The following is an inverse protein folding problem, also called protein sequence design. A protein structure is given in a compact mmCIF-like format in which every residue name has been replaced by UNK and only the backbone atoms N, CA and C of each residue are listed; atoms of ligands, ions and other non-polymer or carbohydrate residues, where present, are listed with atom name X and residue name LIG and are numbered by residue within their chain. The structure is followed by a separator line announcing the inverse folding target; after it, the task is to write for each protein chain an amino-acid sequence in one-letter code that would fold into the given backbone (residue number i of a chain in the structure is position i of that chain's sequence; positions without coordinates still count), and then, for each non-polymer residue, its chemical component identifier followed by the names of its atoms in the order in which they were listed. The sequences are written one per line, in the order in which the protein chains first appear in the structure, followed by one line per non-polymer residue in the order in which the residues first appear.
data_IF_589269796235
#
_entry.id   IF_589269796235
#
_cell.length_a   1.000
_cell.length_b   1.000
_cell.length_c   1.000
_cell.angle_alpha   90.00
_cell.angle_beta   90.00
_cell.angle_gamma   90.00
#
_symmetry.space_group_name_H-M   'P 1'
#
loop_
_entity.id
_entity.type
_entity.pdbx_description
1 polymer ?
#
# COMPACT_ATOMS: atom_id res chain seq x y z
N UNK A 1 -18.40 -4.95 -16.53
CA UNK A 1 -18.54 -3.93 -15.48
C UNK A 1 -20.05 -3.65 -14.93
N UNK A 2 -21.24 -3.97 -15.54
CA UNK A 2 -22.43 -3.47 -14.93
C UNK A 2 -23.42 -4.25 -14.27
N UNK A 3 -22.62 -5.67 -13.92
CA UNK A 3 -23.06 -6.87 -12.85
C UNK A 3 -22.44 -6.69 -11.32
N UNK A 4 -20.77 -6.29 -11.68
CA UNK A 4 -20.94 -5.54 -10.26
C UNK A 4 -21.33 -4.87 -9.63
N UNK A 5 -21.84 -5.00 -8.63
CA UNK A 5 -22.87 -4.17 -7.28
C UNK A 5 -24.02 -4.80 -7.87
N UNK A 6 -24.48 -5.60 -8.66
CA UNK A 6 -25.55 -6.26 -8.72
C UNK A 6 -26.28 -7.24 -7.63
N UNK A 7 -25.37 -8.35 -7.25
CA UNK A 7 -24.86 -9.10 -5.84
C UNK A 7 -25.78 -8.10 -5.00
N UNK A 8 -24.90 -6.72 -4.59
CA UNK A 8 -25.19 -6.28 -3.42
C UNK A 8 -26.52 -5.27 -3.64
N UNK A 9 -26.68 -5.34 -4.65
CA UNK A 9 -28.31 -4.28 -4.74
C UNK A 9 -29.36 -5.52 -4.39
N UNK A 10 -29.36 -6.38 -4.61
CA UNK A 10 -30.14 -8.23 -4.47
C UNK A 10 -30.00 -8.51 -3.16
N UNK A 11 -28.92 -8.37 -2.26
CA UNK A 11 -28.98 -8.72 -1.05
C UNK A 11 -29.60 -7.42 0.03
N UNK A 12 -29.83 -6.40 -0.27
CA UNK A 12 -30.53 -5.72 0.46
C UNK A 12 -32.41 -6.45 0.65
N UNK A 13 -32.91 -7.49 -0.52
CA UNK A 13 -33.91 -7.95 -0.62
C UNK A 13 -33.92 -9.46 -0.15
N UNK A 14 -33.00 -10.24 -0.19
CA UNK A 14 -32.96 -11.84 -0.09
C UNK A 14 -31.01 -12.23 -0.40
N UNK A 15 -31.41 -13.45 0.30
CA UNK A 15 -30.05 -14.27 -0.01
C UNK A 15 -29.38 -14.22 -1.22
N UNK A 16 -28.33 -14.05 -1.78
CA UNK A 16 -27.55 -13.97 -2.57
C UNK A 16 -26.68 -14.84 -3.31
N UNK A 17 -26.07 -15.61 -4.06
CA UNK A 17 -25.46 -16.84 -4.39
C UNK A 17 -25.00 -15.95 -6.17
N UNK A 18 -23.71 -15.90 -6.57
CA UNK A 18 -23.27 -15.20 -7.45
C UNK A 18 -22.14 -16.32 -7.84
N UNK A 19 -22.22 -16.68 -9.18
CA UNK A 19 -21.15 -17.78 -9.51
C UNK A 19 -20.22 -17.28 -10.65
N UNK A 20 -19.10 -17.68 -9.68
CA UNK A 20 -18.05 -16.83 -10.89
C UNK A 20 -17.22 -17.47 -11.37
N UNK A 21 -16.36 -17.32 -12.76
CA UNK A 21 -15.50 -17.63 -13.32
C UNK A 21 -13.97 -17.28 -13.03
N UNK A 22 -13.71 -16.37 -12.11
CA UNK A 22 -12.52 -15.71 -11.77
C UNK A 22 -11.83 -16.31 -10.53
N UNK A 23 -10.88 -15.89 -10.52
CA UNK A 23 -9.74 -15.80 -9.17
C UNK A 23 -11.02 -15.31 -8.10
N UNK A 24 -11.08 -15.91 -6.72
CA UNK A 24 -11.78 -14.98 -5.92
C UNK A 24 -10.74 -13.79 -5.24
N UNK A 25 -11.05 -12.66 -4.85
CA UNK A 25 -10.09 -11.47 -3.80
C UNK A 25 -11.32 -11.33 -3.15
N UNK A 26 -10.88 -11.22 -1.53
CA UNK A 26 -11.76 -10.90 -1.07
C UNK A 26 -11.38 -9.39 -0.42
N UNK A 27 -12.05 -8.57 -0.13
CA UNK A 27 -12.22 -7.36 0.80
C UNK A 27 -12.73 -6.46 1.85
N UNK A 28 -12.43 -6.39 2.78
CA UNK A 28 -13.17 -5.63 4.01
C UNK A 28 -14.36 -4.99 3.66
N UNK A 29 -15.56 -5.43 4.29
CA UNK A 29 -17.00 -4.90 3.85
C UNK A 29 -17.18 -3.56 4.87
N UNK A 30 -17.39 -2.45 4.45
CA UNK A 30 -17.66 -1.53 5.16
C UNK A 30 -19.08 -0.98 5.87
N UNK A 31 -19.97 -2.00 5.55
CA UNK A 31 -21.54 -2.31 5.76
C UNK A 31 -21.45 -3.68 5.78
N UNK A 32 -22.43 -3.84 6.73
CA UNK A 32 -23.02 -4.74 7.11
C UNK A 32 -24.69 -5.15 5.97
N UNK A 33 -24.48 -5.98 4.87
CA UNK A 33 -25.53 -6.27 4.48
C UNK A 33 -26.78 -7.34 5.11
N UNK A 34 -28.10 -6.54 4.23
CA UNK A 34 -29.25 -7.04 5.01
C UNK A 34 -28.98 -8.68 4.75
N UNK A 35 -28.59 -9.17 3.93
CA UNK A 35 -29.02 -10.45 3.55
C UNK A 35 -27.63 -10.97 2.92
N UNK A 36 -27.33 -12.38 3.10
CA UNK A 36 -25.79 -12.97 2.56
C UNK A 36 -25.69 -12.83 1.27
N UNK A 37 -24.09 -12.52 0.76
CA UNK A 37 -24.08 -12.49 -0.50
C UNK A 37 -22.76 -13.50 -0.68
N UNK A 38 -22.84 -14.59 -1.38
CA UNK A 38 -22.18 -15.96 -1.50
C UNK A 38 -21.83 -15.70 -3.00
N UNK A 39 -20.11 -15.70 -3.16
CA UNK A 39 -19.44 -16.20 -4.24
C UNK A 39 -19.47 -17.21 -4.13
N UNK A 40 -19.36 -18.60 -5.59
CA UNK A 40 -18.98 -19.53 -5.64
C UNK A 40 -17.86 -19.83 -7.03
N UNK A 41 -17.17 -20.38 -7.13
CA UNK A 41 -16.34 -20.94 -8.48
C UNK A 41 -17.61 -21.89 -9.27
N UNK A 42 -17.33 -21.06 -10.67
CA UNK A 42 -18.38 -22.09 -11.44
C UNK A 42 -17.81 -23.51 -11.75
N UNK A 43 -16.59 -23.87 -11.38
CA UNK A 43 -16.28 -25.17 -11.77
C UNK A 43 -16.83 -26.52 -10.89
N UNK A 44 -17.56 -25.68 -9.43
CA UNK A 44 -18.20 -26.93 -8.60
C UNK A 44 -19.72 -26.23 -7.78
N UNK A 45 -20.29 -24.85 -8.95
CA UNK A 45 -21.43 -24.84 -9.46
C UNK A 45 -23.01 -25.65 -9.72
N UNK A 46 -23.67 -26.26 -8.88
CA UNK A 46 -24.37 -27.21 -9.02
C UNK A 46 -25.91 -26.51 -9.31
N UNK A 47 -26.73 -26.20 -10.16
CA UNK A 47 -27.76 -25.19 -10.39
C UNK A 47 -29.00 -26.05 -9.58
N UNK A 48 -28.51 -27.49 -9.77
CA UNK A 48 -29.27 -28.47 -8.46
C UNK A 48 -29.26 -28.97 -7.00
N UNK A 49 -28.25 -28.35 -6.49
CA UNK A 49 -27.76 -27.73 -5.55
C UNK A 49 -28.74 -27.72 -4.74
N UNK A 50 -29.12 -28.05 -3.04
CA UNK A 50 -30.04 -27.00 -2.30
C UNK A 50 -28.61 -26.35 -1.18
N UNK A 51 -29.01 -25.43 -1.10
CA UNK A 51 -27.94 -24.63 -0.17
C UNK A 51 -28.36 -24.20 1.39
N UNK A 52 -27.87 -24.82 2.38
CA UNK A 52 -28.04 -24.40 3.72
C UNK A 52 -26.57 -23.56 4.41
N UNK A 53 -26.89 -22.59 4.24
CA UNK A 53 -26.51 -20.77 4.68
C UNK A 53 -26.61 -20.70 6.09
N UNK A 54 -25.57 -20.77 7.00
CA UNK A 54 -25.05 -20.20 8.60
C UNK A 54 -24.22 -19.64 8.29
N UNK A 55 -24.25 -18.02 8.42
CA UNK A 55 -23.22 -17.15 8.61
C UNK A 55 -23.41 -15.91 10.11
N UNK A 56 -22.85 -16.42 10.82
CA UNK A 56 -22.48 -15.26 11.85
C UNK A 56 -21.65 -13.69 11.10
N UNK A 57 -22.62 -12.92 11.54
CA UNK A 57 -21.75 -11.95 10.55
C UNK A 57 -22.34 -10.64 12.08
N UNK A 58 -21.08 -9.92 12.83
CA UNK A 58 -20.99 -8.46 13.86
C UNK A 58 -20.38 -7.54 12.59
N UNK A 59 -20.83 -6.10 12.45
CA UNK A 59 -20.44 -5.31 12.19
C UNK A 59 -20.09 -4.63 13.76
N UNK A 60 -18.74 -4.48 13.86
CA UNK A 60 -18.15 -3.46 15.22
C UNK A 60 -17.94 -2.10 14.53
N UNK A 61 -19.10 -1.18 15.04
CA UNK A 61 -19.21 0.35 14.72
C UNK A 61 -18.60 1.15 15.21
N UNK A 62 -17.55 1.08 16.87
CA UNK A 62 -16.65 1.75 17.27
C UNK A 62 -15.32 1.15 16.92
N UNK A 63 -14.82 0.30 16.12
CA UNK A 63 -13.66 -0.30 15.82
C UNK A 63 -12.71 1.01 16.21
N UNK A 64 -11.36 0.36 17.56
CA UNK A 64 -10.38 1.39 17.82
C UNK A 64 -8.94 0.84 17.11
N UNK A 65 -8.20 1.78 16.81
CA UNK A 65 -6.96 1.10 15.92
C UNK A 65 -6.08 2.31 15.87
N UNK A 66 -4.62 2.14 15.89
CA UNK A 66 -3.57 3.40 15.85
C UNK A 66 -2.34 3.69 14.59
N UNK A 67 -1.67 4.48 14.22
CA UNK A 67 -1.22 4.70 13.00
C UNK A 67 0.24 4.58 14.20
N UNK A 68 1.17 3.76 13.63
CA UNK A 68 2.18 3.89 14.32
C UNK A 68 3.26 4.84 13.83
N UNK A 69 3.95 5.71 14.84
CA UNK A 69 4.58 6.54 13.88
C UNK A 69 6.40 6.97 14.74
N UNK A 70 7.27 6.98 13.70
CA UNK A 70 8.81 6.75 14.43
C UNK A 70 9.11 7.80 13.94
N UNK A 71 10.31 8.82 14.35
CA UNK A 71 11.02 9.98 13.69
C UNK A 71 12.34 10.21 13.99
N UNK A 72 13.19 10.19 12.95
CA UNK A 72 14.46 10.62 13.06
C UNK A 72 14.62 11.93 12.86
N UNK A 73 15.33 12.41 13.48
CA UNK A 73 15.20 14.02 13.25
C UNK A 73 16.66 14.46 12.50
N UNK A 74 16.69 15.16 11.66
CA UNK A 74 17.85 15.41 10.87
C UNK A 74 18.85 16.42 11.82
N UNK A 75 20.06 16.44 11.06
CA UNK A 75 21.03 16.91 11.57
C UNK A 75 20.96 19.04 11.45
N UNK A 76 20.30 19.12 10.41
CA UNK A 76 20.30 20.60 10.12
C UNK A 76 18.90 21.09 10.99
N UNK A 77 19.23 22.24 11.17
CA UNK A 77 17.82 23.11 11.46
C UNK A 77 16.44 23.29 10.53
N UNK A 78 15.68 23.62 11.12
CA UNK A 78 14.54 23.80 10.38
C UNK A 78 14.30 23.08 8.92
N UNK A 79 14.97 21.92 8.65
CA UNK A 79 14.70 20.64 7.58
C UNK A 79 13.41 20.51 7.36
N UNK A 80 13.34 20.09 6.05
CA UNK A 80 12.16 19.52 5.35
C UNK A 80 12.21 18.32 5.90
N UNK A 81 11.12 17.09 5.77
CA UNK A 81 10.53 15.65 6.17
C UNK A 81 10.44 14.68 4.95
N UNK A 82 11.46 14.10 4.85
CA UNK A 82 10.60 12.79 3.69
C UNK A 82 9.82 11.83 5.35
N UNK A 83 8.84 11.73 4.19
CA UNK A 83 7.85 10.40 4.79
C UNK A 83 7.55 8.93 4.17
N UNK A 84 8.23 8.44 5.06
CA UNK A 84 7.89 6.76 4.52
C UNK A 84 6.76 6.36 5.07
N UNK A 85 5.90 5.38 4.17
CA UNK A 85 4.79 4.98 4.21
C UNK A 85 4.51 3.64 4.45
N UNK A 86 3.25 2.42 5.13
CA UNK A 86 3.66 1.26 4.77
C UNK A 86 2.05 1.40 5.41
N UNK A 87 1.14 0.27 5.26
CA UNK A 87 0.11 0.15 6.09
C UNK A 87 0.66 -1.56 6.65
N UNK A 88 -0.01 -1.29 7.60
CA UNK A 88 0.36 -2.95 8.49
C UNK A 88 -1.00 -3.66 9.00
N UNK A 89 -2.11 -3.27 8.80
CA UNK A 89 -3.32 -4.05 8.61
C UNK A 89 -3.70 -5.12 7.46
N UNK A 90 -4.21 -6.04 7.90
CA UNK A 90 -5.23 -6.67 6.21
C UNK A 90 -5.76 -6.99 6.18
N UNK A 91 -6.57 -8.31 5.46
CA UNK A 91 -7.83 -8.69 5.71
C UNK A 91 -8.64 -9.70 6.96
N UNK A 92 -7.91 -10.18 7.81
CA UNK A 92 -7.52 -11.07 8.53
C UNK A 92 -8.28 -12.17 8.47
N UNK A 93 -9.67 -12.70 8.92
CA UNK A 93 -10.65 -14.05 8.54
C UNK A 93 -11.54 -14.22 8.15
N UNK A 94 -11.80 -15.12 7.77
CA UNK A 94 -13.01 -15.88 7.25
C UNK A 94 -13.50 -16.54 8.16
N UNK A 95 -14.44 -16.67 8.90
CA UNK A 95 -15.09 -18.04 9.66
C UNK A 95 -14.01 -18.79 10.92
N UNK A 96 -14.15 -19.73 10.91
CA UNK A 96 -12.77 -20.35 12.20
C UNK A 96 -11.14 -20.93 11.46
N UNK A 97 -11.10 -20.87 9.95
CA UNK A 97 -9.82 -21.52 9.79
C UNK A 97 -9.66 -20.58 8.57
N UNK A 98 -10.32 -19.99 7.69
CA UNK A 98 -9.41 -19.19 6.44
C UNK A 98 -8.71 -17.93 6.85
N UNK A 99 -7.61 -17.94 7.09
CA UNK A 99 -6.83 -16.95 7.23
C UNK A 99 -6.18 -16.09 5.74
N UNK A 100 -6.05 -14.69 5.81
CA UNK A 100 -5.34 -13.68 4.61
C UNK A 100 -4.46 -13.38 5.61
N UNK A 101 -3.09 -13.93 5.26
CA UNK A 101 -1.81 -13.70 5.55
C UNK A 101 -1.25 -12.51 5.58
N UNK A 102 -1.70 -11.68 3.89
CA UNK A 102 -0.68 -10.34 4.09
C UNK A 102 0.91 -9.92 4.10
N UNK A 103 1.01 -11.81 3.19
CA UNK A 103 2.47 -11.63 3.07
C UNK A 103 3.22 -10.44 2.25
N UNK A 104 2.96 -10.54 0.96
CA UNK A 104 2.41 -9.62 0.19
C UNK A 104 2.31 -8.20 0.83
N UNK A 105 1.17 -8.47 0.78
CA UNK A 105 0.14 -6.97 0.91
C UNK A 105 -0.47 -6.74 2.10
N UNK A 106 -0.10 -6.28 3.37
CA UNK A 106 1.64 -5.72 3.17
C UNK A 106 2.56 -6.00 4.55
N UNK A 107 2.60 -7.02 4.62
CA UNK A 107 4.05 -7.25 5.66
C UNK A 107 5.34 -7.06 5.26
N UNK A 108 5.54 -7.41 3.34
CA UNK A 108 6.31 -6.72 2.78
C UNK A 108 7.00 -5.11 2.96
N UNK A 109 5.75 -4.37 2.56
CA UNK A 109 6.04 -3.11 2.80
C UNK A 109 6.57 -2.26 4.34
N UNK A 110 5.72 -3.49 5.12
CA UNK A 110 6.07 -2.83 6.54
C UNK A 110 7.58 -3.30 6.60
N UNK A 111 8.03 -4.71 6.35
CA UNK A 111 9.42 -4.74 6.40
C UNK A 111 10.46 -3.71 5.30
N UNK A 112 10.12 -3.24 4.68
CA UNK A 112 10.44 -2.37 4.17
C UNK A 112 10.31 -1.25 4.78
N UNK A 113 9.78 -0.61 5.31
CA UNK A 113 9.52 0.46 6.19
C UNK A 113 10.46 0.62 7.40
N UNK A 114 10.89 -0.78 8.18
CA UNK A 114 11.78 -1.25 9.29
C UNK A 114 12.91 -0.46 8.69
N UNK A 115 13.15 -1.73 7.34
CA UNK A 115 14.52 -1.45 7.01
C UNK A 115 15.33 -0.17 6.46
N UNK A 116 14.00 0.68 6.11
CA UNK A 116 14.40 1.98 6.00
C UNK A 116 14.51 2.98 7.57
N UNK A 117 13.90 2.78 8.08
CA UNK A 117 13.96 3.03 9.73
C UNK A 117 15.32 2.83 9.95
N UNK A 118 15.86 1.52 10.11
CA UNK A 118 17.42 0.97 10.67
C UNK A 118 18.17 1.71 9.73
N UNK A 119 18.28 2.21 8.46
CA UNK A 119 19.46 2.49 7.43
C UNK A 119 19.45 4.01 8.02
N UNK A 120 18.17 4.79 8.19
CA UNK A 120 18.47 6.28 8.34
C UNK A 120 18.77 6.33 10.29
N UNK A 121 18.60 5.53 10.68
CA UNK A 121 19.22 5.89 12.23
C UNK A 121 20.43 5.98 12.21
N UNK A 122 21.41 4.95 11.72
CA UNK A 122 22.39 4.82 11.19
C UNK A 122 23.50 5.78 10.26
N UNK A 123 22.31 6.22 9.18
CA UNK A 123 22.68 7.40 8.02
C UNK A 123 21.85 8.67 8.26
N UNK A 124 22.03 9.21 9.56
CA UNK A 124 21.26 10.30 8.81
C UNK A 124 21.37 11.26 8.61
N UNK A 125 20.52 11.95 8.12
CA UNK A 125 19.94 12.57 6.70
C UNK A 125 19.65 14.11 6.89
N UNK A 126 20.13 14.94 5.83
CA UNK A 126 20.04 16.47 6.10
C UNK A 126 18.24 16.59 6.04
N UNK A 127 17.36 15.53 5.87
CA UNK A 127 16.21 16.05 5.96
C UNK A 127 15.35 15.37 7.35
N UNK A 128 14.55 15.73 7.93
CA UNK A 128 13.66 15.26 8.92
C UNK A 128 13.44 13.98 8.51
N UNK A 129 13.23 12.55 8.72
CA UNK A 129 13.21 11.18 8.20
C UNK A 129 12.03 10.82 9.13
N UNK A 130 10.17 10.76 8.54
CA UNK A 130 9.50 10.35 9.32
C UNK A 130 8.88 9.04 9.22
N UNK A 131 8.64 7.61 9.37
CA UNK A 131 7.99 6.76 9.10
C UNK A 131 6.67 6.69 10.02
N UNK A 132 5.57 6.31 9.16
CA UNK A 132 4.49 5.45 9.18
C UNK A 132 3.89 4.54 8.99
N UNK A 133 3.54 3.76 9.96
CA UNK A 133 2.94 2.39 10.09
C UNK A 133 1.29 2.85 9.79
N UNK A 134 0.69 2.74 8.80
CA UNK A 134 -1.08 3.01 9.14
C UNK A 134 -1.60 2.09 9.36
N UNK A 135 -3.14 2.54 9.95
CA UNK A 135 -3.97 1.01 10.44
C UNK A 135 -4.92 1.44 9.55
N UNK A 136 -6.19 0.26 8.86
CA UNK A 136 -7.16 0.37 8.01
C UNK A 136 -7.07 1.12 7.39
N UNK A 137 -6.02 0.61 6.09
CA UNK A 137 -6.05 1.13 4.85
C UNK A 137 -7.01 0.36 3.96
N UNK A 138 -7.05 -0.97 4.22
CA UNK A 138 -7.98 -2.34 3.76
C UNK A 138 -9.46 -2.13 3.94
N UNK A 139 -9.74 -1.32 5.56
CA UNK A 139 -11.06 -0.54 5.43
C UNK A 139 -11.50 0.66 4.23
N UNK A 140 -10.47 0.97 3.59
CA UNK A 140 -10.61 2.24 3.01
C UNK A 140 -9.58 3.65 3.31
N UNK A 141 -7.96 3.54 3.50
CA UNK A 141 -7.30 4.42 3.96
C UNK A 141 -7.72 5.43 5.01
N UNK A 142 -8.34 4.34 5.67
CA UNK A 142 -8.81 5.08 6.91
C UNK A 142 -7.69 5.49 7.89
N UNK A 143 -6.82 5.18 8.16
CA UNK A 143 -5.40 5.94 8.54
C UNK A 143 -4.72 6.73 8.56
N UNK A 144 -4.08 6.23 7.24
CA UNK A 144 -3.41 7.87 6.34
C UNK A 144 -5.01 9.44 6.24
N UNK A 145 -6.10 8.88 5.83
CA UNK A 145 -7.19 10.20 6.19
C UNK A 145 -7.30 10.57 7.34
N UNK A 146 -7.20 10.08 8.27
CA UNK A 146 -7.25 10.49 9.83
C UNK A 146 -5.89 11.16 10.32
N UNK A 147 -4.81 10.46 9.52
CA UNK A 147 -3.32 11.43 9.65
C UNK A 147 -3.34 12.50 9.11
N UNK A 148 -3.79 12.86 7.60
CA UNK A 148 -3.78 13.82 7.00
C UNK A 148 -4.36 15.30 7.63
N UNK A 149 -5.51 14.94 8.16
CA UNK A 149 -6.97 15.39 9.05
C UNK A 149 -6.47 15.89 10.53
N UNK A 150 -5.55 15.26 10.96
CA UNK A 150 -5.05 15.30 12.30
C UNK A 150 -3.48 15.12 12.72
N UNK A 151 -3.00 15.73 11.86
CA UNK A 151 -1.22 15.50 11.90
C UNK A 151 -0.84 16.32 12.72
N UNK A 152 -0.10 15.85 13.66
CA UNK A 152 1.35 16.50 14.57
C UNK A 152 1.99 17.62 13.68
N UNK A 153 2.43 17.23 12.38
CA UNK A 153 3.48 17.97 11.32
C UNK A 153 2.64 18.60 10.37
N UNK A 154 3.39 19.60 9.74
CA UNK A 154 2.85 20.96 8.97
C UNK A 154 2.93 20.04 7.41
N UNK A 155 2.17 19.78 7.10
CA UNK A 155 2.06 19.01 5.79
C UNK A 155 2.95 19.85 4.63
N UNK A 156 2.78 21.47 4.62
CA UNK A 156 3.89 22.03 3.30
C UNK A 156 5.41 21.49 3.72
N UNK A 157 5.81 21.13 4.69
CA UNK A 157 7.08 20.72 5.41
C UNK A 157 7.63 19.73 4.60
N UNK A 158 6.72 19.02 4.21
CA UNK A 158 7.15 17.35 3.52
C UNK A 158 7.48 17.85 2.27
N UNK A 159 9.17 17.20 1.89
CA UNK A 159 9.81 17.38 0.69
C UNK A 159 8.94 16.23 -0.33
N UNK A 160 9.19 15.10 0.27
CA UNK A 160 8.20 14.08 -0.05
C UNK A 160 8.09 12.71 0.63
N UNK A 161 7.23 11.88 0.17
CA UNK A 161 6.20 10.72 0.40
C UNK A 161 6.77 9.09 0.03
N UNK A 162 6.98 8.28 0.20
CA UNK A 162 7.11 7.22 -0.49
C UNK A 162 6.40 6.39 0.28
N UNK A 163 5.33 5.86 -0.18
CA UNK A 163 4.62 4.50 0.11
C UNK A 163 4.97 3.55 -0.18
N UNK A 164 5.13 2.74 0.60
CA UNK A 164 5.59 0.91 0.45
C UNK A 164 4.61 0.24 0.64
N UNK A 165 3.86 -0.67 -0.54
CA UNK A 165 2.82 -1.67 -0.41
C UNK A 165 3.43 -2.40 -1.45
N UNK A 166 3.03 -3.68 -0.97
CA UNK A 166 3.46 -5.16 -2.30
C UNK A 166 4.99 -4.88 -2.36
N UNK A 167 6.12 -5.03 -1.60
CA UNK A 167 7.23 -5.05 -1.91
C UNK A 167 7.92 -6.86 -1.70
N UNK A 168 7.43 -7.72 -2.11
CA UNK A 168 8.00 -8.78 -1.49
C UNK A 168 8.36 -9.68 -3.14
N UNK A 169 8.14 -9.28 -3.95
CA UNK A 169 8.79 -9.53 -5.38
C UNK A 169 9.14 -8.53 -6.02
N UNK A 170 9.90 -8.74 -6.98
CA UNK A 170 10.67 -7.60 -7.52
C UNK A 170 11.32 -8.02 -9.22
N UNK A 171 11.78 -9.10 -9.52
CA UNK A 171 12.09 -9.62 -11.15
C UNK A 171 11.59 -8.61 -11.93
N UNK A 172 10.80 -7.84 -12.01
CA UNK A 172 9.99 -7.09 -13.21
C UNK A 172 10.11 -6.11 -13.07
N UNK A 173 10.79 -5.54 -11.52
CA UNK A 173 10.92 -4.46 -10.84
C UNK A 173 10.09 -3.52 -10.38
N UNK A 174 9.23 -2.52 -10.06
CA UNK A 174 8.76 -1.30 -9.36
C UNK A 174 7.63 -0.83 -10.15
N UNK A 175 6.93 -0.33 -10.20
CA UNK A 175 5.74 0.91 -10.36
C UNK A 175 5.62 1.95 -9.54
N UNK A 176 5.48 2.87 -9.91
CA UNK A 176 5.45 4.15 -9.18
C UNK A 176 4.17 5.18 -9.76
N UNK A 177 2.98 4.70 -8.95
CA UNK A 177 2.34 5.60 -9.10
C UNK A 177 2.47 7.96 -8.96
N UNK A 178 1.65 8.20 -9.31
CA UNK A 178 1.79 9.73 -9.31
C UNK A 178 2.69 10.42 -10.43
N UNK A 179 3.71 9.23 -10.78
CA UNK A 179 4.94 9.52 -12.01
C UNK A 179 4.57 10.52 -12.93
N UNK A 180 3.52 10.46 -12.92
CA UNK A 180 2.70 11.34 -14.50
C UNK A 180 2.77 13.08 -13.27
N UNK A 181 2.59 13.21 -12.12
CA UNK A 181 2.34 14.30 -11.59
C UNK A 181 3.68 15.06 -11.07
N UNK A 182 4.70 13.90 -10.75
CA UNK A 182 5.95 14.43 -10.08
C UNK A 182 6.91 13.85 -11.20
N UNK A 183 7.46 14.40 -12.71
CA UNK A 183 8.12 14.01 -13.42
C UNK A 183 9.53 13.97 -13.02
N UNK A 184 9.80 15.12 -12.63
CA UNK A 184 11.25 15.50 -12.24
C UNK A 184 11.71 14.56 -11.22
N UNK A 185 11.10 14.13 -9.87
CA UNK A 185 11.25 13.01 -9.13
C UNK A 185 11.49 11.58 -9.75
N UNK A 186 10.21 11.55 -10.53
CA UNK A 186 10.23 10.18 -11.57
C UNK A 186 11.61 10.00 -12.40
N UNK A 187 12.43 11.15 -13.18
CA UNK A 187 13.45 11.05 -13.70
C UNK A 187 14.40 10.82 -12.95
N UNK A 188 14.37 11.26 -11.90
CA UNK A 188 15.86 11.07 -10.59
C UNK A 188 16.10 9.67 -10.37
N UNK A 189 14.24 8.93 -10.19
CA UNK A 189 14.38 7.69 -9.99
C UNK A 189 15.29 7.02 -10.89
N UNK A 190 14.94 7.17 -12.08
CA UNK A 190 15.35 6.48 -13.64
C UNK A 190 16.71 6.69 -13.60
N UNK A 191 17.03 7.81 -13.53
CA UNK A 191 18.76 8.13 -13.13
C UNK A 191 19.19 7.09 -12.68
N UNK A 192 19.50 7.45 -11.22
CA UNK A 192 19.70 6.32 -10.12
C UNK A 192 19.60 5.09 -10.67
N UNK A 193 18.80 4.61 -11.47
CA UNK A 193 18.66 3.26 -11.53
C UNK A 193 19.71 2.75 -12.85
N UNK A 194 19.54 4.03 -13.60
CA UNK A 194 19.99 3.54 -15.07
C UNK A 194 21.61 3.46 -14.53
N UNK A 195 22.48 4.36 -13.81
CA UNK A 195 23.04 4.21 -13.33
C UNK A 195 23.97 3.30 -12.61
N UNK A 196 23.18 2.83 -11.39
CA UNK A 196 23.29 1.34 -10.22
C UNK A 196 23.17 0.78 -11.30
N UNK A 197 22.44 0.72 -12.01
CA UNK A 197 22.00 -0.81 -12.78
C UNK A 197 21.07 -1.50 -11.57
N UNK A 198 20.29 -1.40 -10.64
CA UNK A 198 19.48 -2.10 -10.10
C UNK A 198 18.50 -2.67 -10.56
N UNK A 199 17.39 -2.18 -10.94
CA UNK A 199 16.22 -2.93 -11.28
C UNK A 199 16.27 -2.89 -12.93
N UNK A 200 15.51 -4.16 -13.01
CA UNK A 200 15.12 -4.02 -14.34
C UNK A 200 14.78 -3.21 -15.48
N UNK A 201 13.33 -2.40 -14.62
CA UNK A 201 12.42 -1.31 -14.80
C UNK A 201 11.75 -0.02 -14.04
N UNK A 202 11.43 0.47 -14.20
CA UNK A 202 10.84 1.47 -13.52
C UNK A 202 9.48 1.97 -14.11
N UNK A 203 8.11 1.70 -13.81
CA UNK A 203 7.49 1.58 -14.32
C UNK A 203 6.53 3.11 -14.60
N UNK A 204 6.00 4.05 -14.84
CA UNK A 204 5.27 4.88 -15.10
C UNK A 204 3.88 5.05 -14.72
N UNK A 205 3.03 5.56 -14.16
CA UNK A 205 2.05 5.20 -13.75
C UNK A 205 1.65 6.47 -13.26
N UNK A 206 0.34 6.93 -13.47
CA UNK A 206 -0.44 7.81 -13.49
C UNK A 206 -1.32 8.22 -12.13
N UNK A 207 -2.11 9.42 -11.37
CA UNK A 207 -2.36 9.21 -10.30
C UNK A 207 -3.60 8.32 -9.97
N UNK A 208 -4.00 7.69 -8.96
CA UNK A 208 -4.83 6.84 -8.34
C UNK A 208 -5.02 6.85 -6.86
N UNK A 209 -6.39 6.06 -6.50
CA UNK A 209 -6.80 6.71 -4.96
C UNK A 209 -6.79 5.03 -4.50
N UNK A 210 -5.67 4.36 -4.48
CA UNK A 210 -5.89 3.02 -4.03
C UNK A 210 -4.53 2.36 -3.53
N UNK A 211 -4.16 3.43 -2.60
CA UNK A 211 -3.17 3.08 -1.33
C UNK A 211 -2.51 4.67 -0.41
N UNK A 212 -2.22 4.48 0.36
CA UNK A 212 -2.27 5.86 1.85
C UNK A 212 -1.98 7.38 1.11
N UNK A 213 -0.71 7.05 -0.37
CA UNK A 213 -0.24 8.24 -0.59
C UNK A 213 -1.70 9.41 -0.99
N UNK A 214 -2.67 8.54 -1.54
CA UNK A 214 -3.63 9.66 -1.85
C UNK A 214 -3.86 10.77 -1.11
N UNK A 215 -4.18 10.32 0.03
CA UNK A 215 -4.82 11.95 1.09
C UNK A 215 -3.56 12.81 1.31
N UNK A 216 -2.91 12.16 0.97
CA UNK A 216 -1.72 13.15 0.86
C UNK A 216 -1.44 13.81 -0.17
N UNK A 217 -1.81 13.35 -1.76
CA UNK A 217 -1.39 14.00 -2.58
C UNK A 217 -2.86 15.43 -2.69
N UNK A 218 -3.50 14.39 -2.29
CA UNK A 218 -5.34 15.43 -2.21
C UNK A 218 -4.69 17.09 -1.93
N UNK A 219 -3.65 17.31 -1.10
CA UNK A 219 -3.05 17.93 0.51
C UNK A 219 -2.18 18.83 -0.59
N UNK A 220 -1.36 18.12 -1.62
CA UNK A 220 -0.78 18.90 -2.32
C UNK A 220 0.73 18.49 -1.78
N UNK A 221 0.89 17.26 -1.13
CA UNK A 221 2.39 16.47 -0.78
C UNK A 221 2.53 15.74 -1.71
N UNK A 222 4.07 15.98 -2.67
CA UNK A 222 4.81 15.15 -3.61
C UNK A 222 4.58 14.02 -2.82
N UNK A 223 4.15 12.68 -3.82
CA UNK A 223 4.23 11.48 -3.39
C UNK A 223 4.36 10.21 -4.58
N UNK A 224 5.28 9.63 -4.25
CA UNK A 224 5.04 8.14 -4.82
C UNK A 224 4.01 7.27 -3.96
N UNK A 225 3.44 6.40 -4.53
CA UNK A 225 3.18 4.65 -4.02
C UNK A 225 4.28 4.07 -4.94
N UNK A 226 4.93 3.25 -4.77
CA UNK A 226 6.04 2.19 -4.90
C UNK A 226 5.28 0.76 -4.97
N UNK A 227 5.49 -0.09 -5.45
CA UNK A 227 5.19 -1.12 -5.72
C UNK A 227 5.78 -2.11 -6.44
N UNK A 228 6.37 -3.33 -6.14
CA UNK A 228 6.87 -4.29 -6.52
C UNK A 228 5.75 -5.28 -7.84
N UNK A 229 6.56 -5.45 -9.30
CA UNK A 229 6.09 -6.50 -10.40
C UNK A 229 7.16 -7.29 -10.23
N UNK A 230 6.32 -8.79 -10.55
CA UNK A 230 6.60 -10.23 -10.15
C UNK A 230 5.77 -10.94 -10.47
N UNK A 231 6.24 -12.17 -10.38
CA UNK A 231 5.46 -13.78 -10.55
C UNK A 231 4.35 -13.52 -9.69
N UNK A 232 4.62 -13.03 -8.41
CA UNK A 232 3.51 -13.35 -7.26
C UNK A 232 2.05 -12.69 -7.72
N UNK A 233 0.92 -12.91 -7.51
CA UNK A 233 -0.58 -12.73 -8.13
C UNK A 233 -1.45 -13.41 -7.00
N UNK A 234 -0.82 -13.23 -5.83
CA UNK A 234 -1.99 -13.82 -4.63
C UNK A 234 -2.56 -12.20 -3.89
N UNK A 235 -2.33 -11.53 -4.55
CA UNK A 235 -3.36 -10.28 -3.80
C UNK A 235 -4.44 -10.48 -3.63
N UNK A 236 -5.13 -10.23 -2.44
CA UNK A 236 -5.95 -10.27 -1.49
C UNK A 236 -6.16 -12.27 -1.77
N UNK A 237 -5.72 -12.97 -1.28
CA UNK A 237 -5.97 -14.55 -1.10
C UNK A 237 -5.39 -14.97 0.14
N UNK A 238 -5.88 -16.05 0.14
CA UNK A 238 -5.03 -17.05 0.99
C UNK A 238 -3.81 -17.34 1.32
N UNK A 239 -3.26 -17.53 -0.17
CA UNK A 239 -2.31 -17.80 -0.94
C UNK A 239 -0.95 -17.15 -0.45
N UNK A 240 -1.02 -15.78 -0.45
CA UNK A 240 -0.67 -14.57 -0.04
C UNK A 240 0.23 -14.28 1.11
N UNK A 241 1.34 -15.61 1.49
CA UNK A 241 2.10 -16.22 2.10
C UNK A 241 3.40 -16.07 1.92
N UNK A 242 4.17 -15.53 3.52
CA UNK A 242 5.84 -15.09 3.07
C UNK A 242 6.51 -16.18 2.58
N UNK A 243 5.97 -17.29 2.29
CA UNK A 243 7.07 -18.35 1.26
C UNK A 243 6.87 -18.53 -0.22
N UNK A 244 5.34 -17.64 -0.40
CA UNK A 244 4.95 -16.90 -1.69
C UNK A 244 6.48 -15.73 -2.25
N UNK A 245 7.02 -15.35 -1.43
CA UNK A 245 7.58 -14.09 -1.63
C UNK A 245 9.51 -14.43 -1.81
N UNK A 246 9.41 -13.69 -3.14
CA UNK A 246 11.20 -14.12 -3.72
C UNK A 246 12.04 -13.22 -3.09
N UNK A 247 11.72 -11.53 -2.62
CA UNK A 247 12.29 -11.19 -2.24
C UNK A 247 13.63 -10.63 -2.92
N UNK A 248 13.04 -10.55 -4.54
CA UNK A 248 14.40 -10.65 -5.61
C UNK A 248 14.65 -9.01 -5.89
N UNK A 249 15.18 -8.68 -5.57
CA UNK A 249 15.43 -6.95 -5.97
C UNK A 249 15.27 -6.15 -4.42
N UNK A 250 15.07 -6.72 -3.44
CA UNK A 250 14.81 -5.95 -1.93
C UNK A 250 15.81 -5.19 -1.55
N UNK A 251 17.36 -5.63 -1.58
CA UNK A 251 18.03 -4.67 -1.66
C UNK A 251 18.61 -3.72 -2.60
N UNK A 252 18.37 -3.64 -3.62
CA UNK A 252 18.34 -3.11 -5.33
C UNK A 252 17.37 -1.63 -4.98
N UNK A 253 15.95 -2.43 -4.27
CA UNK A 253 14.83 -1.68 -4.30
C UNK A 253 15.07 -0.34 -2.72
N UNK A 254 16.06 -1.05 -1.97
CA UNK A 254 16.55 0.01 -0.76
C UNK A 254 17.83 0.93 -1.32
N UNK A 255 18.66 -0.11 -1.98
CA UNK A 255 19.63 0.89 -2.18
C UNK A 255 18.95 2.37 -3.44
N UNK A 256 18.51 1.93 -4.32
CA UNK A 256 17.30 3.33 -5.16
C UNK A 256 16.46 3.84 -4.03
N UNK A 257 15.68 3.90 -3.26
CA UNK A 257 15.22 4.47 -2.42
C UNK A 257 15.87 5.58 -1.55
N UNK A 258 16.88 4.90 -0.73
CA UNK A 258 18.02 5.92 0.23
C UNK A 258 19.08 6.73 -0.93
N UNK A 259 19.15 6.45 -1.78
CA UNK A 259 19.86 7.23 -3.07
C UNK A 259 18.98 8.48 -4.02
N UNK A 260 17.83 7.96 -3.64
CA UNK A 260 16.96 9.05 -4.09
C UNK A 260 16.71 10.35 -3.32
N UNK A 261 16.67 9.59 -1.72
CA UNK A 261 16.58 10.79 -0.72
C UNK A 261 17.87 11.27 -0.39
N UNK A 262 19.04 10.85 -0.79
CA UNK A 262 20.33 11.33 -0.96
C UNK A 262 20.32 12.53 -2.09
N UNK A 263 19.72 12.50 -3.25
CA UNK A 263 20.05 12.95 -4.73
C UNK A 263 19.48 14.11 -4.43
N UNK A 264 18.04 14.08 -3.33
CA UNK A 264 16.96 15.53 -3.26
C UNK A 264 17.74 16.23 -2.05
N UNK A 265 18.28 15.73 -1.41
CA UNK A 265 19.25 16.71 -0.66
C UNK A 265 19.96 17.22 -1.30
N UNK A 266 20.78 16.73 -2.53
CA UNK A 266 21.65 17.74 -3.20
C UNK A 266 20.85 19.01 -4.11
N UNK A 267 19.45 18.34 -4.58
CA UNK A 267 18.86 19.25 -5.59
C UNK A 267 18.74 20.46 -4.73
N UNK A 268 17.82 20.27 -3.60
CA UNK A 268 17.45 21.87 -2.95
C UNK A 268 19.31 23.02 -2.62
N UNK A 269 20.13 21.99 -2.27
CA UNK A 269 21.58 22.71 -2.27
C UNK A 269 21.93 23.30 -3.44
N UNK A 270 21.41 23.35 -5.09
CA UNK A 270 22.20 23.76 -5.97
C UNK A 270 20.75 24.98 -5.93
N UNK A 271 19.47 24.75 -5.76
CA UNK A 271 18.35 25.88 -5.76
C UNK A 271 19.23 27.82 -5.04
N UNK A 272 19.77 27.17 -3.89
CA UNK A 272 20.32 27.96 -3.10
C UNK A 272 21.22 29.02 -3.35
N UNK A 273 22.05 28.81 -4.56
CA UNK A 273 23.38 29.08 -5.29
C UNK A 273 22.35 30.03 -6.92
N UNK A 274 21.56 30.29 -7.38
CA UNK A 274 21.09 30.41 -8.19
C UNK A 274 19.75 31.84 -7.68
#
# INVERSE_FOLDING_TARGET
KQLRGLGNALAEYHPVIEVIDRKFTWSVGREKLKHPLIYIQDSIANKNAMFNINIESEQVAKYRTQNVIAHIPSKKMCAKTIVFTAHYDHLGRMGESTYFPGGNDNASGTAMLITMAKYFKEHPSDYNILFIAFAGEEAGLVGSKYFVENTPIKLKKIKFLLNLDIMGSGEEGITAVNSTLFEEEFNLLNEINDEKKLLARIKKRGPAANSDHYWFTEKGVPAFFIYTMGPNKNYHDVFDTYEELSFVEYDDITNLLVTFVERLEKWESLDWYN
#
